data_IF_672313598658
#
_entry.id   IF_672313598658
#
_cell.length_a   1.000
_cell.length_b   1.000
_cell.length_c   1.000
_cell.angle_alpha   90.00
_cell.angle_beta   90.00
_cell.angle_gamma   90.00
#
_symmetry.space_group_name_H-M   'P 1'
#
loop_
_entity.id
_entity.type
_entity.pdbx_description
1 polymer ?
#
# COMPACT_ATOMS: atom_id res chain seq x y z
N UNK A 1 15.12 86.68 -7.04
CA UNK A 1 15.78 86.22 -5.81
C UNK A 1 15.20 84.77 -5.51
N UNK A 2 15.03 83.65 -5.72
CA UNK A 2 14.51 82.25 -5.94
C UNK A 2 15.99 81.46 -6.03
N UNK A 3 16.36 80.86 -4.80
CA UNK A 3 17.19 79.75 -4.56
C UNK A 3 16.88 78.62 -4.49
N UNK A 4 16.76 77.50 -5.55
CA UNK A 4 16.52 76.24 -6.16
C UNK A 4 17.53 75.47 -4.99
N UNK A 5 16.28 75.28 -4.06
CA UNK A 5 17.52 74.22 -3.04
C UNK A 5 17.27 73.03 -3.30
N UNK A 6 18.48 72.37 -3.74
CA UNK A 6 18.35 70.68 -4.44
C UNK A 6 18.79 70.11 -3.17
N UNK A 7 18.29 69.31 -2.86
CA UNK A 7 18.19 68.56 -1.14
C UNK A 7 18.12 66.99 -2.02
N UNK A 8 19.44 66.56 -1.97
CA UNK A 8 20.10 65.22 -2.28
C UNK A 8 18.49 63.84 -1.59
N UNK A 9 18.38 63.43 -2.42
CA UNK A 9 17.16 62.07 -1.82
C UNK A 9 18.05 61.40 -1.88
N UNK A 10 17.61 60.80 -0.30
CA UNK A 10 18.37 59.63 0.17
C UNK A 10 17.72 58.77 0.22
N UNK A 11 18.23 57.11 -0.56
CA UNK A 11 17.34 56.09 -0.33
C UNK A 11 17.54 55.54 0.58
N UNK A 12 16.42 55.16 1.50
CA UNK A 12 16.65 54.42 3.28
C UNK A 12 17.17 52.84 2.56
N UNK A 13 18.40 52.62 3.72
CA UNK A 13 18.43 51.05 3.52
C UNK A 13 17.96 49.81 3.16
N UNK A 14 17.51 48.72 2.72
CA UNK A 14 17.02 48.09 2.63
C UNK A 14 16.81 47.11 4.04
N UNK A 15 16.22 46.52 4.84
CA UNK A 15 16.69 45.63 6.32
C UNK A 15 15.68 44.59 5.45
N UNK A 16 16.56 43.47 5.67
CA UNK A 16 16.61 42.47 5.30
C UNK A 16 16.25 41.75 6.25
N UNK A 17 14.38 41.35 6.81
CA UNK A 17 13.84 40.21 7.15
C UNK A 17 12.52 39.96 6.76
N UNK A 18 12.08 39.99 5.27
CA UNK A 18 11.30 39.36 4.62
C UNK A 18 11.41 38.35 3.93
N UNK A 19 12.40 37.99 3.70
CA UNK A 19 12.99 36.95 2.30
C UNK A 19 13.09 35.39 2.85
N UNK A 20 13.01 35.07 4.30
CA UNK A 20 13.42 33.86 5.07
C UNK A 20 12.55 33.09 5.68
N UNK A 21 11.14 34.10 5.45
CA UNK A 21 10.36 33.04 5.83
C UNK A 21 9.03 32.24 4.91
N UNK A 22 9.57 32.54 3.87
CA UNK A 22 9.22 31.59 2.59
C UNK A 22 9.43 30.42 2.05
N UNK A 23 10.30 29.74 2.90
CA UNK A 23 11.27 28.43 2.68
C UNK A 23 10.60 27.40 2.99
N UNK A 24 9.73 27.82 4.15
CA UNK A 24 9.40 26.56 5.24
C UNK A 24 8.26 25.62 4.72
N UNK A 25 7.46 25.91 3.89
CA UNK A 25 6.25 25.42 3.48
C UNK A 25 6.47 24.43 2.36
N UNK A 26 7.28 23.81 1.63
CA UNK A 26 7.47 23.70 0.57
C UNK A 26 7.61 21.97 0.59
N UNK A 27 7.96 21.86 2.11
CA UNK A 27 8.61 20.38 2.41
C UNK A 27 7.99 19.22 3.22
N UNK A 28 6.44 19.78 3.18
CA UNK A 28 5.75 19.08 4.38
C UNK A 28 4.31 18.39 3.33
N UNK A 29 4.52 18.90 1.69
CA UNK A 29 3.38 18.08 1.24
C UNK A 29 3.55 16.89 0.25
N UNK A 30 4.71 16.22 0.97
CA UNK A 30 4.60 15.07 -0.26
C UNK A 30 4.87 13.71 0.46
N UNK A 31 4.70 13.90 1.74
CA UNK A 31 4.83 12.26 2.89
C UNK A 31 3.31 12.13 3.96
N UNK A 32 2.61 12.88 3.17
CA UNK A 32 1.50 13.03 4.36
C UNK A 32 0.73 12.10 4.72
N UNK A 33 0.01 11.60 3.31
CA UNK A 33 -1.45 10.35 3.41
C UNK A 33 -0.49 9.03 3.90
N UNK A 34 0.16 8.56 4.13
CA UNK A 34 1.01 7.38 4.56
C UNK A 34 1.07 7.43 6.09
N UNK A 35 1.29 8.83 6.56
CA UNK A 35 1.53 9.35 7.99
C UNK A 35 0.24 9.46 8.77
N UNK A 36 -0.66 9.90 7.63
CA UNK A 36 -2.21 10.49 8.50
C UNK A 36 -2.85 9.04 8.71
N UNK A 37 -2.87 8.18 7.51
CA UNK A 37 -3.02 6.97 8.46
C UNK A 37 -3.05 5.97 8.88
N UNK A 38 -1.48 6.01 9.13
CA UNK A 38 -0.78 5.67 10.61
C UNK A 38 -1.33 6.16 11.73
N UNK A 39 -1.57 7.56 11.83
CA UNK A 39 -1.94 8.26 12.82
C UNK A 39 -3.29 8.03 13.24
N UNK A 40 -4.30 7.71 12.65
CA UNK A 40 -5.35 7.28 12.62
C UNK A 40 -5.11 5.24 13.23
N UNK A 41 -4.37 5.25 13.11
CA UNK A 41 -4.30 3.86 14.09
C UNK A 41 -3.87 3.74 15.50
N UNK A 42 -4.86 3.51 16.42
CA UNK A 42 -4.46 3.35 17.64
C UNK A 42 -2.71 2.89 17.91
N UNK A 43 -2.59 2.98 19.58
CA UNK A 43 -1.02 2.20 19.74
C UNK A 43 -0.40 0.76 19.86
N UNK A 44 -1.15 0.17 19.11
CA UNK A 44 -1.69 -1.24 18.66
C UNK A 44 -2.53 -2.05 17.83
N UNK A 45 -2.20 -1.41 16.41
CA UNK A 45 -3.73 -1.90 15.58
C UNK A 45 -3.15 -3.91 15.00
N UNK A 46 -4.57 -4.40 14.87
CA UNK A 46 -4.56 -4.97 14.28
C UNK A 46 -4.11 -5.26 13.10
N UNK A 47 -4.21 -6.60 12.10
CA UNK A 47 -3.76 -5.79 11.31
C UNK A 47 -5.87 -5.72 10.16
N UNK A 48 -6.89 -6.02 10.57
CA UNK A 48 -8.25 -5.59 10.59
C UNK A 48 -8.02 -3.85 10.41
N UNK A 49 -7.21 -3.51 11.78
CA UNK A 49 -7.30 -1.69 11.40
C UNK A 49 -6.60 -1.59 10.63
N UNK A 50 -4.62 -2.14 10.33
CA UNK A 50 -4.64 -1.71 8.67
C UNK A 50 -5.62 -1.48 6.96
N UNK A 51 -6.38 -2.70 7.46
CA UNK A 51 -7.11 -2.99 6.08
C UNK A 51 -8.40 -1.56 6.27
N UNK A 52 -8.97 -1.44 7.28
CA UNK A 52 -9.68 -0.49 7.47
C UNK A 52 -9.20 1.26 6.79
N UNK A 53 -7.95 1.53 6.68
CA UNK A 53 -7.30 2.48 6.13
C UNK A 53 -6.30 2.14 4.80
N UNK A 54 -6.07 1.03 4.19
CA UNK A 54 -5.94 0.55 3.28
C UNK A 54 -6.01 1.27 1.86
N UNK A 55 -5.05 1.67 0.77
CA UNK A 55 -5.07 2.26 0.08
C UNK A 55 -4.63 0.90 -1.04
N UNK A 56 -5.70 0.48 -1.64
CA UNK A 56 -5.72 -0.40 -3.02
C UNK A 56 -4.44 0.40 -4.18
N UNK A 57 -4.76 1.77 -4.59
CA UNK A 57 -4.37 2.15 -5.53
C UNK A 57 -2.82 2.28 -4.94
N UNK A 58 -1.94 2.60 -3.93
CA UNK A 58 -0.47 2.32 -3.35
C UNK A 58 -0.88 0.74 -3.46
N UNK A 59 -1.46 0.14 -3.21
CA UNK A 59 -1.72 -1.05 -3.26
C UNK A 59 -0.92 -1.76 -4.59
N UNK A 60 -1.66 -1.43 -5.42
CA UNK A 60 -1.35 -1.71 -7.25
C UNK A 60 0.16 -0.86 -7.17
N UNK A 61 0.77 -0.16 -6.77
CA UNK A 61 2.28 -0.12 -6.88
C UNK A 61 3.06 -0.92 -6.28
N UNK A 62 3.07 -0.97 -4.94
CA UNK A 62 3.20 -2.06 -4.45
C UNK A 62 3.51 -3.90 -4.77
N UNK A 63 2.03 -4.03 -5.77
CA UNK A 63 2.33 -4.88 -6.31
C UNK A 63 2.82 -5.56 -7.31
N UNK A 64 4.12 -4.07 -7.59
CA UNK A 64 5.19 -4.16 -8.87
C UNK A 64 5.90 -5.32 -8.39
N UNK A 65 6.57 -5.77 -6.94
CA UNK A 65 7.50 -6.78 -6.63
C UNK A 65 7.08 -8.30 -7.08
N UNK A 66 5.37 -8.40 -6.97
CA UNK A 66 5.00 -9.35 -7.61
C UNK A 66 4.64 -10.15 -8.71
N UNK A 67 4.78 -9.11 -9.75
CA UNK A 67 4.44 -8.63 -10.87
C UNK A 67 5.28 -9.84 -11.91
N UNK A 68 6.74 -10.22 -11.63
CA UNK A 68 7.47 -10.98 -11.99
C UNK A 68 7.00 -12.38 -11.84
N UNK A 69 6.31 -13.43 -10.65
CA UNK A 69 6.11 -13.87 -10.65
C UNK A 69 4.20 -14.50 -11.12
N UNK A 70 4.02 -13.22 -10.56
CA UNK A 70 2.28 -13.59 -10.62
C UNK A 70 1.96 -12.55 -11.77
N UNK A 71 0.57 -13.10 -12.21
CA UNK A 71 -0.32 -12.15 -12.95
C UNK A 71 -2.19 -12.05 -12.18
N UNK A 72 -2.36 -10.87 -11.89
CA UNK A 72 -3.01 -9.91 -11.15
C UNK A 72 -4.71 -9.94 -12.29
N UNK A 73 -5.14 -10.04 -13.95
CA UNK A 73 -6.07 -9.72 -14.00
C UNK A 73 -6.49 -11.66 -14.88
N UNK A 74 -7.66 -11.36 -14.33
CA UNK A 74 -8.65 -12.14 -15.24
C UNK A 74 -8.13 -12.97 -16.63
N UNK A 75 -7.87 -14.48 -16.34
CA UNK A 75 -7.58 -15.27 -17.90
C UNK A 75 -6.44 -14.67 -17.60
N UNK A 76 -5.27 -13.89 -17.22
CA UNK A 76 -3.82 -13.33 -17.76
C UNK A 76 -2.98 -15.40 -17.17
N UNK A 77 -3.23 -16.06 -16.65
CA UNK A 77 -2.61 -17.72 -16.45
C UNK A 77 -1.33 -17.20 -15.79
N UNK A 78 -0.87 -18.47 -15.46
CA UNK A 78 -0.08 -18.50 -14.66
C UNK A 78 1.40 -18.20 -14.94
N UNK A 79 2.71 -17.83 -13.85
CA UNK A 79 3.87 -17.13 -14.39
C UNK A 79 4.74 -18.31 -13.61
N UNK A 80 6.19 -18.00 -12.98
CA UNK A 80 6.77 -18.26 -12.05
C UNK A 80 6.09 -19.14 -10.76
N UNK A 81 4.70 -18.09 -10.36
CA UNK A 81 4.11 -18.37 -9.84
C UNK A 81 2.43 -18.10 -9.90
N UNK A 82 1.41 -18.98 -9.57
CA UNK A 82 -0.41 -19.01 -10.15
C UNK A 82 -0.72 -17.33 -10.50
N UNK A 83 -1.67 -17.51 -11.22
CA UNK A 83 -2.61 -16.48 -11.24
C UNK A 83 -3.34 -15.90 -10.14
N UNK A 84 -3.17 -14.59 -9.74
CA UNK A 84 -4.01 -14.15 -8.54
C UNK A 84 -5.05 -13.18 -8.54
N UNK A 85 -5.82 -13.47 -9.74
CA UNK A 85 -7.23 -12.80 -10.30
C UNK A 85 -8.17 -13.50 -9.06
N UNK A 86 -8.68 -12.68 -8.45
CA UNK A 86 -10.04 -13.19 -7.32
C UNK A 86 -9.18 -14.29 -6.52
N UNK A 87 -8.30 -14.04 -5.78
CA UNK A 87 -7.38 -14.58 -4.94
C UNK A 87 -7.78 -14.64 -3.42
N UNK A 88 -8.31 -13.88 -3.22
CA UNK A 88 -9.15 -13.32 -1.74
C UNK A 88 -10.01 -14.30 -1.65
N UNK A 89 -10.32 -14.97 -0.16
CA UNK A 89 -11.55 -15.80 0.03
C UNK A 89 -11.44 -16.69 -1.21
N UNK A 90 -10.90 -17.20 -1.47
CA UNK A 90 -10.10 -18.86 -2.07
C UNK A 90 -9.37 -19.41 -1.27
N UNK A 91 -9.63 -20.93 -1.38
CA UNK A 91 -9.07 -22.34 -0.75
C UNK A 91 -7.24 -21.51 -0.86
N UNK A 92 -6.70 -22.70 -0.01
CA UNK A 92 -5.28 -22.06 -0.38
C UNK A 92 -4.74 -23.00 -1.11
N UNK A 93 -4.26 -22.37 -2.34
CA UNK A 93 -3.32 -23.73 -3.71
C UNK A 93 -4.80 -23.74 -4.31
N UNK A 94 -5.63 -23.28 -4.46
CA UNK A 94 -6.11 -24.23 -5.57
C UNK A 94 -7.02 -22.65 -6.55
N UNK A 95 -5.83 -21.41 -6.90
CA UNK A 95 -6.35 -20.84 -7.64
C UNK A 95 -6.05 -20.95 -9.51
N UNK A 96 -5.17 -21.50 -9.45
CA UNK A 96 -5.03 -22.46 -10.61
C UNK A 96 -5.23 -24.00 -10.19
N UNK A 97 -5.60 -24.55 -11.12
CA UNK A 97 -5.69 -26.44 -11.04
C UNK A 97 -4.14 -26.80 -12.14
N UNK A 98 -3.01 -25.57 -13.08
CA UNK A 98 -2.44 -26.08 -13.84
C UNK A 98 -1.03 -25.60 -12.88
N UNK A 99 -1.32 -25.25 -11.58
CA UNK A 99 -0.17 -24.78 -10.98
C UNK A 99 0.42 -25.61 -10.05
N UNK A 100 1.68 -26.02 -10.20
CA UNK A 100 2.52 -26.91 -9.21
C UNK A 100 2.78 -26.49 -7.77
N UNK A 101 1.88 -25.89 -7.04
CA UNK A 101 2.09 -25.69 -5.92
C UNK A 101 2.62 -26.82 -4.80
N UNK A 102 3.18 -26.05 -4.05
CA UNK A 102 4.21 -27.28 -3.24
C UNK A 102 3.47 -27.85 -2.25
N UNK A 103 3.70 -28.78 -1.56
CA UNK A 103 3.07 -29.58 -1.02
C UNK A 103 3.25 -29.31 0.74
N UNK A 104 3.84 -28.06 1.04
CA UNK A 104 3.97 -27.10 2.37
C UNK A 104 2.88 -26.19 2.48
N UNK A 105 2.72 -25.57 0.70
CA UNK A 105 1.20 -24.33 1.14
C UNK A 105 -0.06 -25.20 1.06
N UNK A 106 0.13 -26.62 0.02
CA UNK A 106 -0.95 -27.87 0.36
C UNK A 106 -1.79 -28.00 2.08
N UNK A 107 -0.65 -28.41 2.75
CA UNK A 107 -0.20 -28.45 3.51
C UNK A 107 -0.93 -27.15 5.17
N UNK A 108 -0.77 -26.06 4.49
CA UNK A 108 -1.16 -25.03 5.19
C UNK A 108 -2.85 -24.75 5.48
N UNK A 109 -3.61 -25.24 4.36
CA UNK A 109 -5.15 -25.61 3.74
C UNK A 109 -5.68 -24.27 4.07
N UNK A 110 -7.19 -24.31 4.45
CA UNK A 110 -7.89 -23.05 4.72
C UNK A 110 -7.99 -22.05 3.83
N UNK A 111 -8.55 -20.68 4.06
CA UNK A 111 -9.06 -19.40 3.43
C UNK A 111 -8.02 -18.89 2.98
N UNK A 112 -7.91 -17.91 2.11
CA UNK A 112 -6.72 -16.72 2.21
C UNK A 112 -8.07 -15.43 2.58
N UNK A 113 -8.11 -15.21 3.78
CA UNK A 113 -8.42 -14.09 4.51
C UNK A 113 -7.72 -13.17 3.94
N UNK A 114 -8.25 -11.51 4.18
CA UNK A 114 -6.94 -10.84 4.73
C UNK A 114 -5.99 -10.86 5.64
N UNK A 115 -5.85 -11.46 6.91
CA UNK A 115 -5.08 -11.41 8.00
C UNK A 115 -3.77 -12.42 7.25
N UNK A 116 -4.47 -13.48 6.50
CA UNK A 116 -3.77 -14.70 6.09
C UNK A 116 -2.77 -14.27 5.35
N UNK A 117 -3.16 -13.30 4.30
CA UNK A 117 -2.40 -12.77 3.45
C UNK A 117 -1.77 -12.05 3.76
N UNK A 118 -2.10 -11.26 4.98
CA UNK A 118 -1.28 -10.24 5.62
C UNK A 118 0.37 -11.14 6.10
N UNK A 119 -0.10 -12.26 6.55
CA UNK A 119 0.91 -13.41 7.28
C UNK A 119 1.73 -13.59 6.15
N UNK A 120 1.39 -14.34 5.10
CA UNK A 120 1.32 -14.99 3.98
C UNK A 120 2.83 -13.75 3.47
N UNK A 121 2.32 -12.48 3.44
CA UNK A 121 3.30 -11.86 2.78
C UNK A 121 4.03 -10.94 3.51
N UNK A 122 4.26 -11.32 4.98
CA UNK A 122 5.14 -10.51 5.94
C UNK A 122 6.21 -11.48 6.22
N UNK A 123 5.98 -12.81 5.99
CA UNK A 123 7.10 -13.98 5.76
C UNK A 123 6.62 -15.16 4.90
N UNK A 124 6.68 -15.33 3.74
CA UNK A 124 6.45 -16.58 2.97
C UNK A 124 7.02 -17.67 3.32
N UNK A 125 8.11 -17.72 3.65
CA UNK A 125 8.97 -19.15 4.29
C UNK A 125 8.89 -19.70 5.51
N UNK A 126 8.32 -18.68 6.27
CA UNK A 126 7.56 -18.93 7.47
C UNK A 126 6.33 -19.16 7.75
N UNK A 127 5.99 -18.55 6.89
CA UNK A 127 4.29 -19.16 6.67
C UNK A 127 3.93 -20.44 6.04
N UNK A 128 5.21 -21.09 5.38
CA UNK A 128 5.12 -22.01 4.84
C UNK A 128 6.18 -22.49 4.75
N UNK A 129 6.80 -23.59 5.68
CA UNK A 129 8.35 -23.92 4.98
C UNK A 129 7.94 -24.78 3.85
N UNK A 130 9.13 -24.47 3.48
CA UNK A 130 9.47 -25.35 2.07
C UNK A 130 8.29 -24.74 1.00
N UNK A 131 8.05 -23.66 1.19
CA UNK A 131 7.09 -22.95 -0.15
C UNK A 131 8.70 -22.47 -1.43
N UNK A 132 7.87 -22.80 -2.54
CA UNK A 132 9.23 -22.22 -3.46
C UNK A 132 8.78 -21.08 -3.89
N UNK A 133 8.25 -19.94 -3.51
CA UNK A 133 8.11 -18.60 -3.00
C UNK A 133 9.35 -17.47 -2.71
N UNK A 134 10.52 -17.48 -3.46
CA UNK A 134 11.55 -16.77 -3.13
C UNK A 134 11.46 -15.27 -3.14
N UNK A 135 10.37 -15.04 -2.19
CA UNK A 135 10.09 -13.70 -1.78
C UNK A 135 10.30 -13.78 -0.60
N UNK A 136 11.58 -12.59 -0.07
CA UNK A 136 11.90 -11.99 1.30
C UNK A 136 10.28 -11.84 2.21
N UNK A 137 9.79 -11.17 2.17
CA UNK A 137 8.17 -10.56 2.63
C UNK A 137 8.04 -9.17 2.17
N UNK A 138 7.41 -8.67 2.75
CA UNK A 138 6.86 -6.93 3.07
C UNK A 138 6.84 -6.58 4.53
N UNK A 139 7.61 -6.30 4.96
CA UNK A 139 7.94 -5.96 6.61
C UNK A 139 6.77 -4.87 7.09
N UNK A 140 6.21 -3.82 6.79
CA UNK A 140 5.29 -2.77 6.73
C UNK A 140 4.19 -3.47 6.86
N UNK A 141 3.24 -3.50 7.72
CA UNK A 141 1.87 -4.06 8.11
C UNK A 141 0.68 -3.10 7.02
N UNK A 142 0.89 -1.76 7.18
CA UNK A 142 0.29 -0.82 6.41
C UNK A 142 0.13 -0.77 4.73
N UNK A 143 1.67 -1.70 4.60
CA UNK A 143 2.31 -1.76 3.05
C UNK A 143 1.28 -3.16 2.64
N UNK A 144 1.50 -4.01 3.31
CA UNK A 144 0.85 -5.13 3.36
C UNK A 144 -0.69 -5.05 3.05
N UNK A 145 -1.43 -4.51 3.79
CA UNK A 145 -3.22 -3.81 3.92
C UNK A 145 -3.30 -3.61 2.41
N UNK A 146 -2.48 -2.10 2.22
CA UNK A 146 -2.40 -1.61 0.83
C UNK A 146 -2.74 -2.98 -0.42
N UNK A 147 -1.29 -3.75 -0.23
CA UNK A 147 -1.34 -4.58 -1.55
C UNK A 147 -2.97 -5.93 -1.11
N UNK A 148 -2.95 -6.22 0.04
CA UNK A 148 -4.08 -6.91 0.04
C UNK A 148 -5.59 -6.32 -0.40
N UNK A 149 -5.89 -5.19 -0.14
CA UNK A 149 -6.77 -4.24 -0.26
C UNK A 149 -6.86 -4.30 -2.62
N UNK A 150 -5.91 -4.28 -3.00
CA UNK A 150 -5.33 -4.64 -4.42
C UNK A 150 -6.13 -5.50 -4.78
N UNK A 151 -5.52 -6.37 -4.42
CA UNK A 151 -6.06 -8.00 -4.77
C UNK A 151 -7.53 -8.16 -4.51
N UNK A 152 -8.17 -7.44 -3.40
CA UNK A 152 -9.59 -7.46 -3.19
C UNK A 152 -10.05 -6.82 -4.47
N UNK A 153 -9.64 -5.68 -4.76
CA UNK A 153 -10.49 -4.98 -5.63
C UNK A 153 -9.80 -5.41 -7.23
N UNK A 154 -9.18 -6.87 -7.45
CA UNK A 154 -8.95 -7.51 -8.42
C UNK A 154 -9.90 -9.20 -8.19
N UNK A 155 -10.80 -8.83 -7.39
CA UNK A 155 -11.80 -10.21 -7.12
C UNK A 155 -12.93 -9.80 -7.35
N UNK A 156 -13.96 -10.91 -8.03
CA UNK A 156 -15.37 -10.68 -8.44
C UNK A 156 -15.76 -10.33 -6.55
N UNK A 157 -16.79 -9.70 -6.63
CA UNK A 157 -17.34 -9.39 -5.88
C UNK A 157 -18.39 -10.70 -5.92
N UNK A 158 -18.41 -11.26 -4.50
CA UNK A 158 -19.38 -12.79 -4.31
C UNK A 158 -20.96 -12.09 -4.11
N UNK A 159 -21.89 -11.60 -4.75
CA UNK A 159 -23.25 -11.91 -4.44
C UNK A 159 -23.39 -12.79 -3.95
N UNK A 160 -23.66 -12.64 -2.49
CA UNK A 160 -24.08 -13.73 -1.35
C UNK A 160 -23.72 -13.73 -0.83
N UNK A 161 -22.20 -12.99 0.12
CA UNK A 161 -21.40 -12.75 1.37
C UNK A 161 -22.45 -11.56 2.06
N UNK A 162 -22.90 -11.61 2.82
CA UNK A 162 -23.40 -10.60 4.01
C UNK A 162 -22.77 -8.93 3.98
N UNK A 163 -23.14 -8.12 3.32
CA UNK A 163 -22.60 -6.64 3.09
C UNK A 163 -22.07 -6.37 4.27
N UNK A 164 -20.67 -6.03 4.76
CA UNK A 164 -20.34 -5.23 5.79
C UNK A 164 -21.23 -3.76 5.57
N UNK A 165 -21.75 -3.18 6.26
CA UNK A 165 -22.90 -2.41 6.21
C UNK A 165 -22.13 -0.84 5.84
N UNK A 166 -22.09 -0.59 4.37
CA UNK A 166 -21.78 0.32 3.65
C UNK A 166 -21.56 1.77 4.94
N UNK A 167 -20.36 2.39 5.24
CA UNK A 167 -20.31 3.56 6.16
C UNK A 167 -20.84 4.84 5.00
N UNK A 168 -21.36 5.75 6.46
CA UNK A 168 -21.92 6.51 5.64
C UNK A 168 -21.17 7.43 5.42
#
# INVERSE_FOLDING_TARGET
MIERVTRPFRLPPLSQPVMLLALAFLVTACSDDSQERRRSLGDAPSFGDFMRVADAGRGARLFGQCAACHTVRMGAGDRNGPGLYDVVGKPVASNSRRFGYTGALRSAGGVWTPERLGARLAAPAKFAPGTSMGFRGVPDPLDRADIVAYLQAQSVEVEGAEALPSRP
#
